data_IF_399427426558
#
_entry.id   IF_399427426558
#
_cell.length_a   1.000
_cell.length_b   1.000
_cell.length_c   1.000
_cell.angle_alpha   90.00
_cell.angle_beta   90.00
_cell.angle_gamma   90.00
#
_symmetry.space_group_name_H-M   'P 1'
#
loop_
_entity.id
_entity.type
_entity.pdbx_description
1 polymer ?
#
# COMPACT_ATOMS: atom_id res chain seq x y z
N UNK A 1 -19.66 5.83 -47.09
CA UNK A 1 -17.98 6.31 -47.79
C UNK A 1 -17.10 6.94 -46.44
N UNK A 2 -16.06 5.58 -45.81
CA UNK A 2 -15.05 5.51 -44.90
C UNK A 2 -14.47 7.06 -45.51
N UNK A 3 -14.04 8.07 -44.80
CA UNK A 3 -13.59 9.19 -45.14
C UNK A 3 -11.79 8.75 -44.50
N UNK A 4 -11.28 8.20 -46.07
CA UNK A 4 -9.79 8.05 -45.74
C UNK A 4 -8.57 8.76 -44.71
N UNK A 5 -8.61 7.95 -43.69
CA UNK A 5 -7.90 8.80 -42.33
C UNK A 5 -7.07 9.25 -42.71
N UNK A 6 -6.18 11.07 -43.00
CA UNK A 6 -5.21 11.49 -43.35
C UNK A 6 -3.72 10.66 -42.61
N UNK A 7 -2.71 10.41 -43.47
CA UNK A 7 -1.48 9.82 -43.03
C UNK A 7 -1.01 10.48 -41.12
N UNK A 8 -1.04 11.63 -41.33
CA UNK A 8 -0.92 13.01 -39.92
C UNK A 8 -1.91 11.77 -38.76
N UNK A 9 -3.46 11.36 -39.27
CA UNK A 9 -4.48 11.19 -37.78
C UNK A 9 -3.70 9.72 -37.39
N UNK A 10 -2.92 9.05 -38.62
CA UNK A 10 -2.77 7.41 -38.34
C UNK A 10 -1.45 7.52 -37.46
N UNK A 11 -0.58 8.45 -37.63
CA UNK A 11 0.50 8.70 -36.89
C UNK A 11 0.34 9.07 -35.52
N UNK A 12 -0.69 9.98 -35.42
CA UNK A 12 -0.94 10.48 -34.13
C UNK A 12 -2.12 9.59 -33.20
N UNK A 13 -2.72 8.51 -33.92
CA UNK A 13 -3.78 7.35 -32.92
C UNK A 13 -2.63 6.33 -32.67
N UNK A 14 -1.89 6.35 -33.61
CA UNK A 14 -0.78 5.27 -32.96
C UNK A 14 0.69 5.46 -31.97
N UNK A 15 1.29 6.56 -32.35
CA UNK A 15 1.63 7.75 -31.03
C UNK A 15 1.02 7.10 -29.95
N UNK A 16 0.04 7.99 -29.88
CA UNK A 16 -1.09 8.06 -28.61
C UNK A 16 -1.82 6.88 -27.72
N UNK A 17 -1.72 5.50 -29.01
CA UNK A 17 -2.05 3.83 -28.34
C UNK A 17 -0.46 4.08 -28.04
N UNK A 18 0.69 3.98 -28.39
CA UNK A 18 1.67 3.67 -27.46
C UNK A 18 2.11 4.30 -26.17
N UNK A 19 1.39 5.44 -25.97
CA UNK A 19 1.77 6.27 -24.62
C UNK A 19 0.65 6.00 -23.56
N UNK A 20 -0.38 6.01 -24.47
CA UNK A 20 -1.19 5.12 -23.37
C UNK A 20 -1.47 3.83 -23.00
N UNK A 21 -0.72 2.65 -23.54
CA UNK A 21 -0.18 1.81 -23.20
C UNK A 21 1.10 1.28 -22.53
N UNK A 22 1.94 2.28 -22.62
CA UNK A 22 3.18 2.64 -21.77
C UNK A 22 2.98 3.23 -20.41
N UNK A 23 2.01 4.14 -20.04
CA UNK A 23 1.23 4.96 -19.30
C UNK A 23 0.76 3.74 -17.96
N UNK A 24 -0.39 3.34 -19.25
CA UNK A 24 -1.07 2.35 -18.41
C UNK A 24 -0.26 0.98 -17.61
N UNK A 25 0.45 0.27 -18.46
CA UNK A 25 1.10 -0.42 -18.09
C UNK A 25 2.38 0.16 -16.57
N UNK A 26 2.53 0.79 -16.80
CA UNK A 26 3.49 1.52 -15.72
C UNK A 26 2.82 1.81 -14.45
N UNK A 27 1.34 2.46 -14.64
CA UNK A 27 0.67 2.19 -13.21
C UNK A 27 0.30 1.41 -12.85
N UNK A 28 -0.28 0.02 -13.68
CA UNK A 28 -0.40 -1.06 -13.37
C UNK A 28 0.49 -1.52 -12.27
N UNK A 29 1.61 -1.41 -12.96
CA UNK A 29 2.85 -1.65 -11.82
C UNK A 29 3.63 -1.23 -11.07
N UNK A 30 3.16 0.23 -10.94
CA UNK A 30 2.97 1.25 -9.59
C UNK A 30 2.07 0.61 -8.66
N UNK A 31 0.70 0.52 -8.89
CA UNK A 31 -0.33 -0.17 -8.43
C UNK A 31 -0.21 -1.44 -7.51
N UNK A 32 0.51 -2.22 -8.35
CA UNK A 32 0.97 -3.74 -7.74
C UNK A 32 1.78 -3.80 -6.68
N UNK A 33 3.17 -2.60 -7.00
CA UNK A 33 4.19 -2.29 -5.77
C UNK A 33 3.42 -1.55 -4.77
N UNK A 34 2.70 -0.93 -5.02
CA UNK A 34 2.37 0.17 -3.80
C UNK A 34 1.55 -0.50 -2.81
N UNK A 35 0.31 -1.72 -3.49
CA UNK A 35 -0.60 -2.59 -2.82
C UNK A 35 0.65 -3.47 -1.54
N UNK A 36 1.49 -4.33 -2.60
CA UNK A 36 2.36 -5.11 -2.04
C UNK A 36 3.28 -4.27 -0.82
N UNK A 37 3.37 -3.32 -0.54
CA UNK A 37 4.22 -2.06 0.49
C UNK A 37 3.55 -1.57 1.40
N UNK A 38 2.17 -0.97 0.91
CA UNK A 38 1.16 -0.55 1.65
C UNK A 38 1.00 -1.90 2.98
N UNK A 39 0.41 -2.92 2.14
CA UNK A 39 0.15 -4.36 2.84
C UNK A 39 1.33 -4.60 4.02
N UNK A 40 2.48 -5.37 3.26
CA UNK A 40 3.16 -5.07 4.49
C UNK A 40 3.72 -3.73 5.52
N UNK A 41 3.10 -3.18 5.58
CA UNK A 41 3.58 -1.55 6.40
C UNK A 41 2.37 -1.87 7.51
N UNK A 42 1.15 -1.89 6.58
CA UNK A 42 -0.14 -1.84 7.72
C UNK A 42 0.28 -3.52 8.39
N UNK A 43 1.05 -4.83 8.47
CA UNK A 43 1.49 -5.65 8.66
C UNK A 43 2.50 -5.33 9.84
N UNK A 44 3.38 -4.82 9.26
CA UNK A 44 4.95 -4.03 10.51
C UNK A 44 4.18 -3.31 11.80
N UNK A 45 3.18 -2.81 11.16
CA UNK A 45 2.48 -1.41 11.86
C UNK A 45 1.08 -1.97 13.35
N UNK A 46 0.36 -3.55 12.67
CA UNK A 46 -0.10 -4.21 13.50
C UNK A 46 0.90 -4.93 14.14
N UNK A 47 1.97 -5.56 13.55
CA UNK A 47 2.68 -6.68 14.77
C UNK A 47 3.24 -5.63 15.59
N UNK A 48 4.02 -4.58 15.41
CA UNK A 48 4.61 -3.91 16.38
C UNK A 48 3.47 -2.94 17.39
N UNK A 49 2.18 -2.25 16.81
CA UNK A 49 1.12 -1.78 18.06
C UNK A 49 0.54 -2.47 18.63
N UNK A 50 0.03 -4.02 17.76
CA UNK A 50 -0.61 -4.92 18.27
C UNK A 50 0.21 -5.79 19.14
N UNK A 51 1.72 -6.44 19.15
CA UNK A 51 2.24 -6.63 20.13
C UNK A 51 2.02 -5.71 21.69
N UNK A 52 2.12 -4.30 21.25
CA UNK A 52 2.44 -3.49 22.24
C UNK A 52 0.93 -3.60 23.55
N UNK A 53 -0.17 -3.63 22.38
CA UNK A 53 -1.35 -3.48 23.07
C UNK A 53 -1.77 -5.11 23.62
N UNK A 54 -1.53 -5.75 22.92
CA UNK A 54 -1.44 -7.91 23.46
C UNK A 54 -0.24 -7.86 24.88
N UNK A 55 0.59 -7.27 24.97
CA UNK A 55 1.59 -7.07 26.01
C UNK A 55 0.73 -6.16 27.18
N UNK A 56 0.00 -5.50 26.99
CA UNK A 56 -0.42 -4.20 28.17
C UNK A 56 -1.66 -5.25 28.74
N UNK A 57 -2.79 -5.91 27.65
CA UNK A 57 -3.38 -6.76 28.50
C UNK A 57 -3.09 -7.50 28.80
N UNK A 58 -1.87 -8.52 28.50
CA UNK A 58 -1.43 -9.81 29.20
C UNK A 58 -1.27 -9.07 30.18
N UNK A 59 -0.33 -7.60 30.89
CA UNK A 59 0.22 -7.39 32.09
C UNK A 59 -1.13 -7.31 32.53
N UNK A 60 -2.21 -6.64 32.53
CA UNK A 60 -3.01 -6.12 32.93
C UNK A 60 -3.78 -7.23 33.58
N UNK A 61 -4.12 -8.46 32.83
CA UNK A 61 -4.54 -9.69 33.28
C UNK A 61 -3.96 -10.46 34.51
N UNK A 62 -2.40 -10.68 33.94
CA UNK A 62 -1.72 -11.32 34.80
C UNK A 62 -1.53 -10.75 36.29
N UNK A 63 -1.88 -9.08 36.07
CA UNK A 63 -1.77 -8.45 37.96
C UNK A 63 -2.69 -8.77 38.21
N UNK A 64 -4.00 -9.03 37.79
CA UNK A 64 -5.72 -9.28 38.35
C UNK A 64 -4.81 -11.38 38.54
N UNK A 65 -4.77 -11.92 37.58
CA UNK A 65 -4.50 -13.13 38.17
C UNK A 65 -3.10 -13.60 39.54
N UNK A 66 -2.25 -12.62 39.47
CA UNK A 66 -1.39 -12.44 40.78
C UNK A 66 -2.23 -11.91 42.22
N UNK A 67 -3.00 -10.51 42.20
CA UNK A 67 -3.73 -10.53 43.02
C UNK A 67 -4.79 -11.36 43.49
N UNK A 68 -5.20 -12.53 42.61
CA UNK A 68 -6.05 -13.16 43.09
C UNK A 68 -5.31 -14.07 43.87
N UNK A 69 -4.15 -14.65 43.33
CA UNK A 69 -3.14 -15.86 43.73
C UNK A 69 -2.49 -15.46 45.61
N UNK A 70 -2.31 -13.79 45.48
CA UNK A 70 -2.10 -13.16 46.73
C UNK A 70 -3.06 -13.73 47.31
N UNK A 71 -4.63 -13.18 47.30
CA UNK A 71 -5.54 -13.96 48.01
C UNK A 71 -6.07 -15.01 48.85
N UNK A 72 -5.87 -15.99 47.69
CA UNK A 72 -5.97 -17.27 47.86
C UNK A 72 -4.35 -17.97 48.71
N UNK A 73 -3.28 -17.41 48.34
CA UNK A 73 -2.54 -17.63 49.69
C UNK A 73 -2.91 -17.06 51.11
N UNK A 74 -3.61 -15.87 50.80
CA UNK A 74 -3.89 -15.66 52.13
C UNK A 74 -5.33 -16.21 52.94
N UNK A 75 -6.12 -16.64 52.02
CA UNK A 75 -7.49 -17.67 52.49
C UNK A 75 -6.71 -18.63 52.88
N UNK A 76 -5.76 -19.31 52.80
CA UNK A 76 -4.94 -20.73 53.07
C UNK A 76 -4.31 -20.63 54.22
N UNK A 77 -4.10 -19.49 54.85
CA UNK A 77 -4.00 -19.25 56.11
C UNK A 77 -4.81 -18.88 56.97
N UNK A 78 -5.84 -18.44 56.35
CA UNK A 78 -6.80 -17.95 57.56
C UNK A 78 -7.54 -19.07 58.06
N UNK A 79 -8.06 -19.19 59.74
CA UNK A 79 -8.17 -20.06 60.65
C UNK A 79 -9.97 -20.33 60.41
N UNK A 80 -10.74 -19.00 59.98
CA UNK A 80 -11.85 -19.64 59.75
C UNK A 80 -12.74 -18.61 58.76
N UNK A 81 -13.68 -18.44 58.60
CA UNK A 81 -15.07 -18.35 57.49
C UNK A 81 -14.79 -16.63 57.75
N UNK A 82 -14.36 -15.83 59.10
CA UNK A 82 -13.72 -14.15 59.23
C UNK A 82 -12.68 -14.48 58.91
N UNK A 83 -11.55 -14.72 58.53
CA UNK A 83 -10.35 -14.63 57.98
C UNK A 83 -10.68 -14.69 56.68
N UNK A 84 -11.25 -15.51 55.79
CA UNK A 84 -11.47 -15.89 54.73
C UNK A 84 -12.30 -14.38 54.07
N UNK A 85 -13.24 -13.78 54.86
CA UNK A 85 -13.98 -12.27 54.77
C UNK A 85 -12.92 -11.15 54.76
N UNK A 86 -12.17 -11.14 55.67
CA UNK A 86 -11.35 -10.23 55.95
C UNK A 86 -10.05 -10.01 54.96
N UNK A 87 -9.80 -11.12 54.10
CA UNK A 87 -9.01 -11.14 53.18
C UNK A 87 -9.73 -10.67 51.90
N UNK A 88 -10.88 -11.07 51.65
CA UNK A 88 -11.58 -10.82 50.46
C UNK A 88 -12.32 -8.85 50.58
N UNK A 89 -11.99 -8.72 51.87
CA UNK A 89 -12.40 -7.04 51.90
C UNK A 89 -10.92 -5.74 51.72
N UNK A 90 -9.81 -7.04 51.82
CA UNK A 90 -9.03 -6.16 51.14
C UNK A 90 -9.17 -4.92 50.84
N UNK A 91 -8.93 -3.72 50.67
CA UNK A 91 -9.11 -2.45 50.15
C UNK A 91 -8.19 -2.38 48.23
N UNK A 92 -7.20 -3.25 48.72
CA UNK A 92 -6.57 -3.20 47.00
C UNK A 92 -7.45 -3.98 45.90
N UNK A 93 -8.00 -5.13 46.68
CA UNK A 93 -8.93 -6.27 45.54
C UNK A 93 -10.41 -5.88 45.42
N UNK A 94 -11.16 -5.26 46.45
CA UNK A 94 -11.96 -4.20 46.28
C UNK A 94 -11.90 -3.34 44.98
N UNK A 95 -10.78 -2.45 45.39
CA UNK A 95 -10.34 -1.52 43.58
C UNK A 95 -10.12 -2.31 42.59
N UNK A 96 -10.24 -3.55 42.71
CA UNK A 96 -9.61 -4.02 41.48
C UNK A 96 -10.74 -4.77 40.98
N UNK A 97 -11.56 -5.32 41.64
CA UNK A 97 -12.45 -6.37 41.23
C UNK A 97 -13.85 -5.93 41.50
N UNK A 98 -14.80 -6.44 41.23
CA UNK A 98 -16.14 -6.57 41.04
C UNK A 98 -17.02 -7.29 42.35
N UNK A 99 -15.86 -8.61 42.60
CA UNK A 99 -16.71 -9.13 43.64
C UNK A 99 -14.49 -10.43 43.24
N UNK A 100 -14.61 -10.57 44.91
CA UNK A 100 -13.58 -11.48 45.13
C UNK A 100 -14.49 -12.91 46.04
N UNK A 101 -14.27 -13.83 45.78
CA UNK A 101 -14.58 -15.20 46.06
C UNK A 101 -13.84 -16.23 47.00
N UNK A 102 -13.93 -16.76 47.54
CA UNK A 102 -13.97 -18.24 48.29
C UNK A 102 -14.81 -19.52 48.13
N UNK A 103 -14.65 -20.42 47.30
CA UNK A 103 -15.74 -21.86 47.59
C UNK A 103 -14.48 -22.79 48.24
N UNK A 104 -15.02 -23.68 49.35
CA UNK A 104 -14.94 -24.69 49.56
C UNK A 104 -14.87 -25.86 48.91
N UNK A 105 -14.11 -26.72 49.83
CA UNK A 105 -14.17 -28.49 48.91
C UNK A 105 -15.41 -28.81 49.99
N UNK A 106 -16.24 -28.16 50.25
CA UNK A 106 -17.39 -28.95 50.79
C UNK A 106 -18.82 -27.97 49.81
N UNK A 107 -18.32 -26.69 49.47
CA UNK A 107 -19.75 -26.04 48.76
C UNK A 107 -19.96 -24.72 49.63
N UNK A 108 -19.22 -24.29 50.25
CA UNK A 108 -19.60 -23.45 51.05
C UNK A 108 -18.87 -21.95 50.15
N UNK A 109 -19.41 -21.19 50.04
CA UNK A 109 -19.11 -19.79 49.40
C UNK A 109 -19.38 -18.40 49.99
N UNK A 110 -17.84 -17.99 50.15
CA UNK A 110 -17.79 -16.54 51.33
C UNK A 110 -17.33 -15.68 49.63
N UNK A 111 -18.00 -14.51 49.64
CA UNK A 111 -17.72 -13.70 48.61
C UNK A 111 -18.06 -11.77 49.19
N UNK A 112 -17.36 -11.20 48.58
CA UNK A 112 -17.23 -9.84 49.01
C UNK A 112 -17.35 -9.26 47.05
N UNK A 113 -18.28 -7.72 47.09
CA UNK A 113 -19.21 -7.29 48.16
C UNK A 113 -20.20 -8.71 48.13
N UNK A 114 -20.74 -8.84 49.33
CA UNK A 114 -21.97 -9.69 49.92
C UNK A 114 -23.46 -9.62 48.73
N UNK A 115 -23.79 -10.77 47.71
CA UNK A 115 -24.80 -10.76 47.09
C UNK A 115 -25.55 -11.98 47.24
N UNK A 116 -26.71 -11.87 47.02
CA UNK A 116 -27.72 -13.17 47.20
C UNK A 116 -27.36 -13.75 45.87
N UNK A 117 -26.96 -14.97 46.10
CA UNK A 117 -26.93 -16.16 45.34
C UNK A 117 -27.84 -16.97 44.96
N UNK A 118 -28.19 -17.55 44.03
CA UNK A 118 -29.71 -18.42 43.56
C UNK A 118 -30.14 -19.62 44.40
N UNK A 119 -30.89 -20.12 44.60
CA UNK A 119 -31.13 -21.22 45.56
C UNK A 119 -30.35 -22.39 44.58
N UNK A 120 -29.65 -22.84 45.77
CA UNK A 120 -28.89 -24.30 45.23
C UNK A 120 -27.52 -24.15 44.37
N UNK A 121 -26.79 -23.03 44.75
CA UNK A 121 -25.64 -22.38 44.06
C UNK A 121 -24.82 -23.32 44.49
N UNK A 122 -23.94 -23.87 43.52
CA UNK A 122 -22.53 -24.45 44.57
C UNK A 122 -21.59 -24.57 43.37
N UNK A 123 -20.54 -23.29 44.28
CA UNK A 123 -19.19 -22.76 43.50
C UNK A 123 -18.33 -24.08 42.87
N UNK A 124 -18.30 -25.29 43.32
CA UNK A 124 -17.75 -26.40 42.66
C UNK A 124 -18.05 -26.49 41.13
N UNK A 125 -19.28 -26.29 41.12
CA UNK A 125 -20.12 -25.97 39.42
C UNK A 125 -19.35 -25.10 38.48
N UNK A 126 -18.48 -24.02 38.77
CA UNK A 126 -18.56 -23.25 38.26
C UNK A 126 -17.41 -23.28 37.22
N UNK A 127 -17.10 -22.78 36.30
CA UNK A 127 -16.02 -22.48 35.61
C UNK A 127 -14.89 -22.36 36.20
N UNK A 128 -14.69 -21.29 37.12
CA UNK A 128 -13.93 -20.71 37.77
C UNK A 128 -12.86 -21.89 38.84
N UNK A 129 -13.98 -22.43 39.47
CA UNK A 129 -13.60 -23.50 40.59
C UNK A 129 -13.13 -24.80 39.71
N UNK A 130 -13.43 -25.09 38.42
CA UNK A 130 -13.35 -26.81 37.92
C UNK A 130 -11.94 -26.06 36.96
N UNK A 131 -11.28 -25.04 36.47
CA UNK A 131 -10.20 -24.30 35.61
C UNK A 131 -9.46 -24.97 37.03
N UNK A 132 -9.78 -24.08 38.10
CA UNK A 132 -8.65 -23.93 38.47
C UNK A 132 -7.70 -25.43 39.27
N UNK A 133 -9.32 -25.98 39.67
CA UNK A 133 -8.98 -27.48 39.91
C UNK A 133 -8.11 -28.35 38.92
N UNK A 134 -8.44 -28.12 37.79
CA UNK A 134 -8.01 -28.81 37.15
C UNK A 134 -6.45 -28.38 36.29
N UNK A 135 -6.50 -27.58 36.42
CA UNK A 135 -4.89 -26.75 36.63
C UNK A 135 -4.00 -27.11 37.45
N UNK A 136 -4.87 -27.01 38.73
CA UNK A 136 -3.74 -27.25 39.71
C UNK A 136 -3.08 -25.61 39.94
N UNK A 137 -3.52 -24.69 39.59
CA UNK A 137 -2.73 -23.92 39.31
C UNK A 137 -3.53 -22.48 38.89
N UNK A 138 -3.42 -21.11 39.26
CA UNK A 138 -3.80 -19.95 38.59
C UNK A 138 -4.66 -20.21 37.17
N UNK A 139 -5.95 -19.98 37.23
CA UNK A 139 -6.33 -19.55 35.81
C UNK A 139 -6.95 -18.36 35.37
N UNK A 140 -7.14 -18.26 34.45
CA UNK A 140 -8.11 -17.21 33.93
C UNK A 140 -9.33 -18.14 33.06
N UNK A 141 -10.72 -17.73 33.31
CA UNK A 141 -11.82 -18.14 32.71
C UNK A 141 -11.74 -17.43 31.19
N UNK A 142 -12.76 -17.92 29.91
CA UNK A 142 -13.48 -17.34 29.37
C UNK A 142 -14.57 -16.71 29.74
N UNK A 143 -14.55 -15.53 28.91
CA UNK A 143 -16.61 -15.39 29.13
C UNK A 143 -17.50 -16.28 29.95
N UNK A 144 -18.26 -15.74 30.60
CA UNK A 144 -19.62 -16.69 31.25
C UNK A 144 -20.17 -15.75 32.18
N UNK A 145 -21.69 -15.96 31.97
CA UNK A 145 -22.78 -15.67 32.59
C UNK A 145 -22.42 -15.94 34.50
N UNK A 146 -22.14 -14.76 35.02
CA UNK A 146 -22.28 -14.72 36.60
C UNK A 146 -23.72 -15.04 37.24
N UNK A 147 -23.60 -15.75 38.47
CA UNK A 147 -24.59 -16.44 38.81
C UNK A 147 -25.93 -15.19 39.77
N UNK A 148 -24.93 -14.26 39.85
CA UNK A 148 -25.73 -13.28 41.36
C UNK A 148 -26.22 -12.36 40.34
N UNK A 149 -25.44 -11.42 39.25
CA UNK A 149 -25.57 -10.55 38.26
C UNK A 149 -26.46 -10.96 37.07
N UNK A 150 -25.86 -11.85 36.59
CA UNK A 150 -26.69 -12.33 35.09
C UNK A 150 -25.83 -11.52 33.97
N UNK A 151 -24.64 -10.85 34.16
CA UNK A 151 -23.97 -10.21 33.17
C UNK A 151 -22.21 -10.61 32.93
N UNK A 152 -21.98 -10.54 32.17
CA UNK A 152 -20.75 -11.79 31.24
C UNK A 152 -20.07 -11.19 31.97
N UNK A 153 -18.66 -11.99 32.58
CA UNK A 153 -17.68 -11.71 33.58
C UNK A 153 -16.50 -12.68 33.11
N UNK A 154 -15.18 -12.50 33.65
CA UNK A 154 -14.39 -12.83 33.43
C UNK A 154 -13.37 -13.08 34.65
N UNK A 155 -13.26 -14.21 35.41
CA UNK A 155 -12.58 -14.19 36.24
C UNK A 155 -11.14 -15.16 36.23
N UNK A 156 -10.43 -14.30 37.45
CA UNK A 156 -8.95 -15.25 37.77
C UNK A 156 -9.18 -15.95 38.79
N UNK A 157 -9.11 -17.03 38.99
CA UNK A 157 -9.40 -18.24 40.55
C UNK A 157 -7.90 -19.01 40.45
N UNK A 158 -7.72 -19.32 42.10
CA UNK A 158 -6.41 -19.98 42.27
C UNK A 158 -6.93 -20.69 43.66
N UNK A 159 -6.12 -22.11 43.12
CA UNK A 159 -6.37 -23.38 44.35
C UNK A 159 -6.12 -22.33 45.74
N UNK A 160 -6.47 -22.29 46.47
CA UNK A 160 -6.55 -22.25 48.20
C UNK A 160 -5.89 -23.76 48.66
N UNK A 161 -4.82 -23.14 49.12
CA UNK A 161 -4.05 -24.18 49.47
C UNK A 161 -3.37 -24.09 50.76
N UNK A 162 -3.53 -25.04 52.09
CA UNK A 162 -3.11 -25.16 53.30
C UNK A 162 -1.89 -26.07 53.49
N UNK A 163 -0.96 -26.21 53.61
CA UNK A 163 0.65 -27.69 53.85
C UNK A 163 0.21 -28.22 52.73
N UNK A 164 0.00 -27.93 51.02
CA UNK A 164 -0.40 -28.82 50.27
C UNK A 164 -1.50 -29.59 49.87
N UNK A 165 -2.50 -29.34 50.55
CA UNK A 165 -4.14 -29.54 50.93
C UNK A 165 -4.36 -28.59 50.00
N UNK A 166 -5.52 -29.01 49.21
CA UNK A 166 -6.53 -28.08 48.49
C UNK A 166 -7.73 -28.17 49.68
N UNK A 167 -7.60 -26.44 50.10
CA UNK A 167 -8.86 -26.38 50.61
C UNK A 167 -10.01 -25.52 50.01
N UNK A 168 -9.78 -25.47 48.92
CA UNK A 168 -10.84 -24.69 47.97
C UNK A 168 -10.37 -24.12 46.69
N UNK A 169 -11.18 -22.88 46.38
CA UNK A 169 -10.71 -22.40 44.67
C UNK A 169 -11.37 -20.71 45.41
N UNK A 170 -10.22 -19.36 45.80
CA UNK A 170 -10.50 -18.49 45.16
C UNK A 170 -10.58 -17.68 44.24
N UNK A 171 -11.55 -16.60 43.87
CA UNK A 171 -12.10 -16.25 42.58
C UNK A 171 -12.20 -14.69 42.27
N UNK A 172 -11.74 -14.18 41.54
CA UNK A 172 -12.04 -12.97 41.68
C UNK A 172 -12.33 -12.50 40.05
N UNK A 173 -13.91 -11.65 40.13
CA UNK A 173 -14.30 -11.21 38.87
C UNK A 173 -14.08 -9.80 38.85
N UNK A 174 -13.65 -9.30 37.24
CA UNK A 174 -13.81 -8.60 36.46
C UNK A 174 -14.45 -8.33 35.49
N UNK A 175 -15.15 -6.66 35.27
CA UNK A 175 -15.92 -6.34 33.89
C UNK A 175 -15.50 -6.70 32.43
N UNK A 176 -16.39 -7.07 31.95
CA UNK A 176 -16.12 -7.45 30.46
C UNK A 176 -15.20 -5.92 29.78
N UNK A 177 -16.07 -5.05 30.89
CA UNK A 177 -16.06 -3.58 30.16
C UNK A 177 -14.90 -2.93 30.22
N UNK A 178 -13.80 -3.40 31.06
CA UNK A 178 -12.59 -2.94 31.36
C UNK A 178 -11.51 -3.01 30.35
N UNK A 179 -11.72 -4.90 29.75
CA UNK A 179 -11.18 -4.94 29.17
C UNK A 179 -11.75 -4.77 27.61
N UNK A 180 -12.92 -4.54 27.46
CA UNK A 180 -13.30 -3.68 26.26
C UNK A 180 -12.70 -2.09 26.20
N UNK A 181 -12.84 -1.41 27.22
CA UNK A 181 -12.74 -0.40 27.02
C UNK A 181 -10.57 -0.39 26.79
N UNK A 182 -9.98 -1.23 27.23
CA UNK A 182 -8.89 -1.32 27.09
C UNK A 182 -8.50 -1.73 25.44
N UNK A 183 -9.56 -2.69 25.24
CA UNK A 183 -9.12 -2.84 23.66
C UNK A 183 -9.55 -1.86 22.74
N UNK A 184 -10.59 -1.28 22.76
CA UNK A 184 -10.90 -0.19 21.96
C UNK A 184 -10.02 1.03 22.43
N UNK A 185 -8.79 1.00 22.92
CA UNK A 185 -8.22 2.33 23.08
C UNK A 185 -6.78 2.01 22.35
N UNK A 186 -7.18 0.88 21.81
CA UNK A 186 -5.77 0.56 20.78
C UNK A 186 -6.24 1.33 19.35
N UNK A 187 -5.43 2.44 19.05
CA UNK A 187 -5.48 3.55 18.29
C UNK A 187 -4.81 2.97 16.86
N UNK A 188 -5.87 3.05 15.95
CA UNK A 188 -5.78 2.31 14.66
C UNK A 188 -5.75 3.50 13.47
N UNK A 189 -5.32 4.51 14.31
CA UNK A 189 -5.69 5.59 13.46
C UNK A 189 -7.14 6.22 12.42
N UNK A 190 -8.56 5.43 13.13
CA UNK A 190 -9.25 5.61 12.89
C UNK A 190 -9.85 4.47 11.59
N UNK A 191 -8.78 3.89 11.16
CA UNK A 191 -9.38 2.99 10.00
C UNK A 191 -9.68 1.47 10.44
N UNK A 192 -9.72 1.50 11.83
CA UNK A 192 -10.32 0.18 12.10
C UNK A 192 -10.83 0.49 13.81
N UNK A 193 -10.81 -1.15 14.34
CA UNK A 193 -11.55 -1.62 15.22
C UNK A 193 -10.35 -2.79 16.05
N UNK A 194 -9.64 -2.65 17.08
CA UNK A 194 -9.82 -4.61 17.87
C UNK A 194 -10.44 -5.18 18.63
N UNK A 195 -10.36 -6.42 18.87
CA UNK A 195 -11.38 -7.30 19.28
C UNK A 195 -10.22 -8.78 19.65
N UNK A 196 -11.21 -9.03 20.91
CA UNK A 196 -10.10 -10.31 21.47
C UNK A 196 -11.04 -11.38 21.47
N UNK A 197 -10.11 -12.93 20.86
CA UNK A 197 -10.96 -14.01 20.11
C UNK A 197 -9.85 -15.03 21.19
N UNK A 198 -10.82 -16.11 21.54
CA UNK A 198 -9.84 -17.31 21.63
C UNK A 198 -9.01 -17.87 20.49
N UNK A 199 -8.65 -18.45 21.32
CA UNK A 199 -7.61 -19.77 20.18
C UNK A 199 -8.72 -20.40 19.12
N UNK A 200 -9.88 -21.40 19.89
CA UNK A 200 -11.09 -21.82 19.22
C UNK A 200 -11.69 -21.02 17.69
N UNK A 201 -11.39 -19.46 18.38
CA UNK A 201 -12.08 -18.40 16.96
C UNK A 201 -13.71 -17.68 17.61
N UNK A 202 -13.93 -18.29 19.44
CA UNK A 202 -14.72 -17.84 20.12
C UNK A 202 -14.87 -15.90 20.22
N UNK A 203 -15.30 -15.16 20.21
CA UNK A 203 -15.16 -13.67 20.23
C UNK A 203 -15.39 -13.69 21.44
N UNK A 204 -14.16 -13.25 22.24
CA UNK A 204 -14.70 -12.55 23.99
C UNK A 204 -14.48 -10.99 23.77
N UNK A 205 -13.99 -10.49 23.43
CA UNK A 205 -14.46 -9.25 23.36
C UNK A 205 -14.50 -8.27 21.98
N UNK A 206 -15.33 -7.45 22.02
CA UNK A 206 -15.70 -6.83 20.68
C UNK A 206 -16.57 -5.70 20.99
N UNK A 207 -16.44 -4.20 19.81
CA UNK A 207 -17.86 -2.91 20.30
C UNK A 207 -19.05 -3.19 20.10
N UNK A 208 -19.71 -4.56 19.24
CA UNK A 208 -20.43 -4.93 19.00
C UNK A 208 -21.05 -6.13 19.80
N UNK A 209 -21.50 -6.04 21.42
CA UNK A 209 -22.20 -6.70 22.18
C UNK A 209 -22.74 -7.59 21.79
N UNK A 210 -23.47 -8.37 20.48
CA UNK A 210 -24.20 -9.24 20.29
C UNK A 210 -23.03 -10.26 19.25
N UNK A 211 -22.03 -9.71 19.21
CA UNK A 211 -20.69 -10.94 18.69
C UNK A 211 -20.30 -11.34 19.84
N UNK A 212 -20.03 -10.92 20.67
CA UNK A 212 -19.55 -11.49 21.82
C UNK A 212 -20.03 -12.99 22.17
N UNK A 213 -19.01 -13.75 22.63
CA UNK A 213 -19.74 -15.11 22.52
C UNK A 213 -20.01 -15.97 21.21
N UNK A 214 -19.69 -15.32 20.52
CA UNK A 214 -20.10 -15.74 19.01
C UNK A 214 -18.81 -16.25 18.16
N UNK A 215 -18.78 -16.95 17.45
CA UNK A 215 -17.74 -17.32 16.67
C UNK A 215 -17.02 -16.19 15.34
N UNK A 216 -15.97 -16.43 15.12
CA UNK A 216 -15.17 -15.81 13.73
C UNK A 216 -16.09 -15.79 12.41
N UNK A 217 -16.74 -16.74 11.97
CA UNK A 217 -17.54 -17.10 11.24
C UNK A 217 -19.04 -16.48 10.94
N UNK A 218 -19.38 -16.25 12.21
CA UNK A 218 -20.82 -15.39 12.42
C UNK A 218 -20.22 -13.81 12.08
N UNK A 219 -19.04 -13.41 12.64
CA UNK A 219 -18.65 -12.19 12.77
C UNK A 219 -18.40 -12.09 10.90
N UNK A 220 -17.67 -12.77 10.76
CA UNK A 220 -17.23 -12.41 9.31
C UNK A 220 -17.68 -13.39 8.49
N UNK A 221 -19.03 -13.81 7.68
CA UNK A 221 -19.33 -14.79 6.99
C UNK A 221 -19.06 -14.69 5.47
N UNK A 222 -17.92 -13.97 5.34
CA UNK A 222 -17.48 -14.09 3.77
C UNK A 222 -16.32 -15.07 3.71
N UNK A 223 -15.40 -14.30 4.23
CA UNK A 223 -14.11 -15.35 4.61
C UNK A 223 -13.56 -15.79 5.75
N UNK A 224 -14.13 -16.63 6.92
CA UNK A 224 -13.55 -16.64 8.59
C UNK A 224 -11.85 -16.58 8.16
N UNK A 225 -11.45 -15.49 9.21
CA UNK A 225 -9.75 -15.25 9.19
C UNK A 225 -9.40 -16.50 9.83
N UNK A 226 -8.47 -16.74 9.52
CA UNK A 226 -7.20 -17.87 10.01
C UNK A 226 -6.40 -17.66 10.96
N UNK A 227 -6.66 -17.23 12.46
CA UNK A 227 -5.75 -17.18 14.00
C UNK A 227 -4.45 -17.65 13.82
N UNK A 228 -3.87 -16.89 13.48
CA UNK A 228 -1.84 -17.27 13.41
C UNK A 228 -2.16 -17.12 12.38
N UNK A 229 -2.25 -16.83 11.14
CA UNK A 229 -2.20 -16.56 9.87
C UNK A 229 -1.84 -14.90 9.72
N UNK A 230 -1.93 -14.99 8.11
CA UNK A 230 -1.33 -13.45 8.15
C UNK A 230 -2.39 -12.85 7.96
N UNK A 231 -2.29 -11.64 7.06
CA UNK A 231 -3.44 -10.93 6.72
C UNK A 231 -4.83 -11.50 5.93
N UNK A 232 -5.94 -11.51 6.00
CA UNK A 232 -6.75 -11.80 5.73
C UNK A 232 -7.73 -11.02 5.23
N UNK A 233 -8.06 -11.06 3.91
CA UNK A 233 -9.32 -10.11 3.71
C UNK A 233 -10.44 -10.98 3.36
N UNK A 234 -11.41 -9.82 4.37
CA UNK A 234 -13.04 -10.09 4.16
C UNK A 234 -13.59 -9.24 3.94
N UNK A 235 -15.23 -9.54 4.65
CA UNK A 235 -16.13 -8.56 4.57
C UNK A 235 -16.72 -8.49 6.69
N UNK A 236 -16.37 -7.27 6.32
CA UNK A 236 -17.20 -7.10 8.00
C UNK A 236 -18.48 -5.93 7.98
N UNK A 237 -19.77 -5.99 8.56
CA UNK A 237 -20.69 -5.41 8.11
C UNK A 237 -20.87 -4.61 6.86
N UNK A 238 -20.97 -5.66 5.80
CA UNK A 238 -20.36 -5.54 4.14
C UNK A 238 -19.78 -4.38 3.88
N UNK A 239 -18.59 -4.60 4.31
CA UNK A 239 -17.30 -3.64 4.04
C UNK A 239 -16.16 -4.50 3.70
N UNK A 240 -15.77 -4.32 2.80
CA UNK A 240 -14.45 -5.47 2.80
C UNK A 240 -13.24 -4.64 3.92
N UNK A 241 -12.77 -5.36 4.58
CA UNK A 241 -11.97 -5.40 5.67
C UNK A 241 -10.51 -6.31 5.73
N UNK A 242 -9.59 -5.90 6.24
CA UNK A 242 -8.19 -7.04 6.22
C UNK A 242 -8.12 -7.04 7.89
N UNK A 243 -8.20 -8.38 8.27
CA UNK A 243 -8.51 -8.57 9.49
C UNK A 243 -6.65 -9.58 9.46
N UNK A 244 -6.19 -9.33 10.69
CA UNK A 244 -5.05 -10.18 11.45
C UNK A 244 -5.03 -10.34 13.21
N UNK A 245 -4.16 -11.26 13.53
CA UNK A 245 -4.17 -11.65 15.19
C UNK A 245 -2.96 -11.63 15.40
N UNK A 246 -2.57 -10.92 16.62
CA UNK A 246 -1.88 -10.78 17.49
C UNK A 246 -2.13 -11.61 18.83
N UNK A 247 -1.05 -12.66 18.82
CA UNK A 247 -0.87 -13.53 20.43
C UNK A 247 -1.14 -12.85 21.83
N UNK A 248 -2.01 -13.14 22.65
CA UNK A 248 -1.68 -12.68 24.03
C UNK A 248 -1.19 -13.25 24.51
N UNK A 249 0.32 -12.93 25.01
CA UNK A 249 1.49 -14.31 25.65
C UNK A 249 1.06 -14.44 26.61
N UNK A 250 1.32 -15.49 27.68
CA UNK A 250 1.73 -15.45 29.19
C UNK A 250 0.91 -15.37 30.00
N UNK A 251 -0.53 -15.45 29.86
CA UNK A 251 -1.90 -15.98 29.91
C UNK A 251 -1.61 -17.08 30.49
N UNK A 252 -2.50 -17.36 32.16
CA UNK A 252 -2.12 -18.79 32.80
C UNK A 252 -3.59 -19.51 31.77
N UNK A 253 -3.43 -20.72 31.58
CA UNK A 253 -4.74 -21.58 31.07
C UNK A 253 -5.53 -21.44 29.97
N UNK A 254 -5.31 -19.93 29.10
CA UNK A 254 -6.20 -19.68 27.92
C UNK A 254 -5.03 -18.58 27.23
N UNK A 255 -5.41 -19.48 26.02
CA UNK A 255 -4.69 -18.49 24.77
C UNK A 255 -5.65 -17.99 23.82
N UNK A 256 -5.25 -16.36 23.81
CA UNK A 256 -6.14 -15.55 23.45
C UNK A 256 -5.31 -14.59 22.48
N UNK A 257 -6.06 -14.27 21.35
CA UNK A 257 -5.34 -13.33 20.72
C UNK A 257 -6.29 -11.99 19.98
N UNK A 258 -5.66 -10.49 20.37
CA UNK A 258 -5.84 -9.73 19.58
C UNK A 258 -6.15 -9.77 18.38
N UNK A 259 -6.97 -9.69 17.68
CA UNK A 259 -7.67 -9.15 15.83
C UNK A 259 -7.80 -8.18 15.62
N UNK A 260 -7.48 -7.13 14.93
CA UNK A 260 -7.83 -6.23 14.19
C UNK A 260 -8.42 -6.42 13.17
N UNK A 261 -9.33 -5.35 13.15
CA UNK A 261 -10.25 -5.12 11.67
C UNK A 261 -10.19 -3.76 11.03
N UNK A 262 -9.33 -3.42 10.00
CA UNK A 262 -8.84 -2.60 8.91
C UNK A 262 -9.55 -2.43 7.91
N UNK A 263 -10.17 -0.80 7.15
CA UNK A 263 -11.17 -0.69 6.41
C UNK A 263 -10.48 -1.01 5.41
N UNK A 264 -10.64 -1.61 4.41
CA UNK A 264 -9.73 -1.44 3.19
C UNK A 264 -9.49 -1.14 2.64
N UNK A 265 -10.61 0.10 2.35
CA UNK A 265 -10.47 1.36 1.59
C UNK A 265 -9.87 2.57 2.24
N UNK A 266 -9.66 2.89 3.62
CA UNK A 266 -8.91 3.49 4.22
C UNK A 266 -7.54 3.23 4.80
N UNK A 267 -7.21 1.66 4.09
CA UNK A 267 -5.81 1.38 4.18
C UNK A 267 -4.99 1.76 3.03
N UNK A 268 -5.95 1.39 1.83
CA UNK A 268 -5.17 1.85 0.25
C UNK A 268 -6.15 3.14 0.13
N UNK A 269 -6.07 3.79 0.64
CA UNK A 269 -6.72 5.09 0.21
C UNK A 269 -6.09 5.93 -0.65
N UNK A 270 -4.39 6.03 -0.06
CA UNK A 270 -3.54 6.96 -1.03
C UNK A 270 -3.50 5.58 -2.15
N UNK A 271 -3.47 4.85 -2.66
CA UNK A 271 -3.08 3.99 -3.29
C UNK A 271 -4.36 4.83 -4.76
N UNK A 272 -5.59 5.00 -4.02
CA UNK A 272 -6.45 5.82 -5.07
C UNK A 272 -6.27 6.93 -5.37
N UNK A 273 -6.13 8.07 -4.26
CA UNK A 273 -4.97 9.51 -5.20
C UNK A 273 -4.34 9.23 -5.63
N UNK A 274 -3.55 8.17 -5.63
CA UNK A 274 -2.28 8.17 -7.12
C UNK A 274 -3.08 7.66 -7.96
N UNK A 275 -3.67 6.70 -8.03
CA UNK A 275 -4.46 6.21 -9.77
C UNK A 275 -5.24 7.44 -9.92
N UNK A 276 -5.73 8.34 -9.39
CA UNK A 276 -6.15 9.49 -10.08
C UNK A 276 -5.55 10.58 -10.22
N UNK A 277 -4.52 11.21 -9.79
CA UNK A 277 -3.39 11.78 -9.92
C UNK A 277 -2.44 11.13 -11.49
N UNK A 278 -2.20 9.71 -11.62
CA UNK A 278 -1.46 8.88 -12.34
C UNK A 278 -2.68 9.48 -13.83
N UNK A 279 -3.85 9.02 -13.23
CA UNK A 279 -4.56 8.93 -14.35
C UNK A 279 -4.53 10.44 -15.21
N UNK A 280 -5.05 11.54 -14.22
CA UNK A 280 -5.06 12.61 -14.82
C UNK A 280 -3.71 13.11 -15.52
N UNK A 281 -2.47 12.66 -14.93
CA UNK A 281 -1.20 12.95 -15.37
C UNK A 281 -1.39 12.07 -17.24
N UNK A 282 -1.70 11.39 -17.09
CA UNK A 282 -1.56 10.66 -18.27
C UNK A 282 -2.82 10.85 -19.49
N UNK A 283 -4.03 11.84 -19.13
CA UNK A 283 -4.46 12.42 -20.00
C UNK A 283 -3.90 13.45 -20.30
N UNK A 284 -3.14 14.46 -19.21
CA UNK A 284 -2.50 15.68 -19.67
C UNK A 284 -1.44 15.45 -20.44
N UNK A 285 -0.59 14.39 -20.47
CA UNK A 285 0.95 13.88 -21.18
C UNK A 285 0.07 13.94 -22.59
N UNK A 286 -0.88 12.91 -22.74
CA UNK A 286 -1.30 12.66 -24.34
C UNK A 286 -1.95 13.74 -24.65
N UNK A 287 -2.58 14.44 -24.17
CA UNK A 287 -3.38 15.78 -24.85
C UNK A 287 -2.32 16.17 -25.00
N UNK A 288 -0.97 17.04 -24.28
CA UNK A 288 0.36 17.90 -24.65
C UNK A 288 0.93 17.20 -26.01
N UNK A 289 1.01 15.71 -25.73
CA UNK A 289 1.61 15.24 -26.64
C UNK A 289 1.40 15.29 -28.11
N UNK A 290 0.32 14.88 -28.17
CA UNK A 290 -0.97 14.76 -29.27
C UNK A 290 -0.67 16.08 -29.30
N UNK A 291 -1.37 17.35 -28.94
CA UNK A 291 -0.76 19.07 -29.41
C UNK A 291 0.39 19.32 -30.00
N UNK A 292 1.43 19.28 -29.40
CA UNK A 292 3.04 19.07 -29.78
C UNK A 292 3.19 17.95 -31.02
N UNK A 293 2.74 17.13 -31.07
CA UNK A 293 2.89 15.92 -32.50
C UNK A 293 2.17 16.88 -33.97
N UNK A 294 1.03 16.92 -33.48
CA UNK A 294 -0.07 17.40 -34.45
C UNK A 294 0.57 18.82 -35.07
N UNK A 295 0.78 19.91 -33.87
CA UNK A 295 1.55 20.74 -34.28
C UNK A 295 2.97 20.55 -35.31
N UNK A 296 3.91 19.93 -34.53
CA UNK A 296 5.12 19.74 -35.46
C UNK A 296 4.77 19.23 -36.51
N UNK A 297 4.13 17.98 -37.27
CA UNK A 297 3.74 17.83 -38.19
C UNK A 297 3.19 18.67 -39.07
N UNK A 298 2.24 18.97 -38.54
CA UNK A 298 0.99 20.03 -39.49
C UNK A 298 2.46 21.37 -39.63
N UNK A 299 3.01 21.57 -39.01
CA UNK A 299 4.18 22.95 -39.73
C UNK A 299 5.31 22.40 -40.50
N UNK A 300 5.74 21.09 -40.36
CA UNK A 300 7.24 20.44 -41.12
C UNK A 300 6.99 19.63 -42.04
N UNK A 301 5.66 18.92 -41.98
CA UNK A 301 5.39 18.09 -42.80
C UNK A 301 4.06 18.37 -43.85
N UNK A 302 2.92 18.68 -43.21
CA UNK A 302 1.76 18.55 -43.38
C UNK A 302 1.35 20.13 -44.60
N UNK A 303 1.39 21.29 -43.87
CA UNK A 303 1.50 22.68 -44.73
C UNK A 303 2.25 22.64 -45.91
N UNK A 304 3.49 22.06 -45.69
CA UNK A 304 4.35 22.11 -46.96
C UNK A 304 3.83 21.72 -48.30
N UNK A 305 3.90 20.08 -47.83
CA UNK A 305 3.44 19.20 -48.38
C UNK A 305 1.56 19.76 -49.10
N UNK A 306 0.98 20.17 -48.84
CA UNK A 306 -0.04 20.37 -49.12
C UNK A 306 0.22 21.86 -50.12
N UNK A 307 0.57 22.46 -49.37
CA UNK A 307 1.21 23.91 -50.64
C UNK A 307 1.44 23.36 -51.77
N UNK A 308 2.54 22.28 -51.45
CA UNK A 308 3.56 21.83 -52.52
C UNK A 308 2.38 21.46 -53.44
N UNK A 309 1.17 20.44 -53.23
CA UNK A 309 0.02 19.75 -53.88
C UNK A 309 -0.41 20.78 -54.37
N UNK A 310 -0.90 22.01 -54.38
CA UNK A 310 -1.77 23.13 -54.44
C UNK A 310 -0.80 23.80 -55.58
N UNK A 311 0.46 24.17 -55.23
CA UNK A 311 1.81 24.51 -56.49
C UNK A 311 1.56 23.64 -57.79
N UNK A 312 1.70 22.12 -57.39
CA UNK A 312 1.64 21.25 -58.64
C UNK A 312 0.25 21.29 -59.53
N UNK A 313 -0.71 20.88 -58.55
CA UNK A 313 -2.32 21.25 -59.16
C UNK A 313 -2.54 22.77 -60.49
N UNK A 314 -1.82 23.88 -59.77
CA UNK A 314 -1.88 24.51 -60.58
C UNK A 314 -0.92 24.92 -62.26
N UNK A 315 0.24 24.24 -62.25
CA UNK A 315 1.42 23.80 -62.67
C UNK A 315 0.89 22.45 -64.02
N UNK A 316 0.29 21.71 -63.28
CA UNK A 316 -0.78 20.72 -64.45
C UNK A 316 -2.23 21.66 -64.68
N UNK A 317 -2.66 22.54 -64.35
CA UNK A 317 -3.33 23.41 -65.11
C UNK A 317 -3.10 24.46 -65.85
N UNK A 318 -1.83 24.20 -66.19
CA UNK A 318 -1.17 25.28 -66.73
C UNK A 318 -0.88 26.50 -66.58
N UNK A 319 -0.87 26.38 -65.38
CA UNK A 319 -0.57 28.22 -64.52
C UNK A 319 1.00 28.11 -64.28
N UNK A 320 2.04 28.13 -65.43
CA UNK A 320 3.21 28.17 -65.35
C UNK A 320 3.81 29.42 -64.45
N UNK A 321 2.74 30.11 -63.82
CA UNK A 321 3.05 31.53 -63.02
C UNK A 321 3.43 31.27 -61.52
N UNK A 322 3.11 30.09 -61.12
CA UNK A 322 2.28 30.12 -59.77
C UNK A 322 4.24 29.66 -59.00
N UNK A 323 3.91 30.24 -57.79
CA UNK A 323 4.75 30.72 -56.62
C UNK A 323 5.31 29.00 -56.16
N UNK A 324 6.29 29.04 -56.35
CA UNK A 324 6.37 27.17 -55.69
C UNK A 324 6.76 27.18 -53.99
N UNK A 325 6.12 27.40 -52.93
CA UNK A 325 6.89 27.06 -51.71
C UNK A 325 8.00 26.72 -51.42
N UNK A 326 8.28 26.79 -50.39
CA UNK A 326 9.65 26.32 -49.30
C UNK A 326 10.96 25.80 -50.13
N UNK A 327 11.32 26.86 -51.77
CA UNK A 327 12.31 26.46 -52.33
C UNK A 327 13.44 27.04 -51.38
N UNK A 328 13.48 28.17 -50.00
CA UNK A 328 14.72 28.29 -48.78
C UNK A 328 14.86 27.00 -48.12
N UNK A 329 14.39 26.04 -48.21
CA UNK A 329 13.71 24.99 -47.31
C UNK A 329 15.77 24.26 -47.88
N UNK A 330 16.19 23.58 -46.61
CA UNK A 330 17.36 22.54 -46.73
C UNK A 330 17.27 21.31 -46.52
N UNK A 331 15.84 20.75 -46.45
CA UNK A 331 15.72 19.62 -45.84
C UNK A 331 14.50 18.56 -47.28
N UNK A 332 13.79 17.63 -47.14
CA UNK A 332 12.93 16.58 -47.70
C UNK A 332 12.08 17.88 -48.87
N UNK A 333 11.31 18.24 -48.06
CA UNK A 333 10.45 19.54 -49.18
C UNK A 333 10.96 20.07 -49.70
N UNK A 334 12.09 21.04 -49.45
CA UNK A 334 12.78 21.92 -50.00
C UNK A 334 13.34 21.28 -51.68
N UNK A 335 13.95 20.16 -51.13
CA UNK A 335 14.59 19.22 -52.58
C UNK A 335 13.76 18.75 -53.32
N UNK A 336 12.16 18.54 -52.59
CA UNK A 336 10.83 18.52 -53.95
C UNK A 336 10.33 19.80 -54.52
N UNK A 337 10.75 21.11 -53.25
CA UNK A 337 10.45 22.22 -54.08
C UNK A 337 11.08 22.75 -54.59
N UNK A 338 11.95 22.57 -54.71
CA UNK A 338 13.31 22.58 -56.15
C UNK A 338 13.27 21.76 -57.50
N UNK A 339 12.87 20.57 -57.42
CA UNK A 339 12.52 19.55 -58.11
C UNK A 339 11.35 19.95 -58.86
N UNK A 340 10.29 20.61 -58.13
CA UNK A 340 8.76 21.41 -58.74
C UNK A 340 9.71 22.62 -59.46
N UNK A 341 10.02 23.10 -59.15
CA UNK A 341 10.67 24.31 -59.88
C UNK A 341 11.46 24.21 -60.92
N UNK A 342 12.28 22.82 -61.08
CA UNK A 342 12.94 22.61 -62.41
C UNK A 342 12.10 22.04 -63.00
N UNK A 343 10.53 21.40 -62.84
CA UNK A 343 9.57 20.89 -63.39
C UNK A 343 8.92 22.18 -64.03
N UNK A 344 8.50 23.49 -63.53
CA UNK A 344 7.97 24.80 -63.58
C UNK A 344 9.17 25.42 -64.94
N UNK A 345 10.36 25.48 -64.89
CA UNK A 345 11.02 25.63 -65.32
C UNK A 345 10.93 24.82 -66.99
N UNK A 346 10.80 23.83 -66.77
CA UNK A 346 10.94 22.81 -67.94
C UNK A 346 9.84 23.16 -68.50
N UNK A 347 8.41 23.65 -67.83
CA UNK A 347 7.29 23.41 -68.68
C UNK A 347 7.59 25.03 -69.27
N UNK A 348 8.16 26.24 -68.57
CA UNK A 348 8.27 27.10 -68.98
C UNK A 348 8.76 27.22 -70.15
N UNK A 349 10.33 26.33 -70.30
CA UNK A 349 11.36 26.16 -71.16
C UNK A 349 11.02 25.08 -72.24
N UNK A 350 9.79 24.14 -72.06
CA UNK A 350 9.07 23.41 -72.95
C UNK A 350 8.15 24.23 -73.70
N UNK A 351 7.49 25.04 -72.92
CA UNK A 351 6.42 26.20 -73.64
C UNK A 351 7.58 27.30 -74.49
N UNK A 352 8.92 27.58 -73.85
CA UNK A 352 10.08 28.28 -74.88
C UNK A 352 10.30 27.60 -76.03
N UNK A 353 10.56 26.46 -75.82
CA UNK A 353 11.45 24.99 -76.68
C UNK A 353 10.05 24.79 -77.43
N UNK A 354 8.70 24.61 -77.34
CA UNK A 354 8.00 24.44 -78.10
C UNK A 354 7.74 25.88 -79.28
N UNK A 355 8.18 26.60 -78.72
CA UNK A 355 8.06 27.65 -79.33
C UNK A 355 9.85 28.52 -79.81
N UNK A 356 10.83 27.34 -79.65
CA UNK A 356 12.06 27.48 -80.11
C UNK A 356 12.61 25.52 -80.31
N UNK A 357 11.47 24.89 -80.58
CA UNK A 357 11.72 23.80 -80.85
C UNK A 357 12.46 23.44 -81.92
N UNK A 358 12.55 24.40 -83.08
CA UNK A 358 12.93 24.49 -84.29
C UNK A 358 14.72 24.51 -84.16
N UNK A 359 15.01 24.84 -82.92
CA UNK A 359 16.87 25.06 -82.69
C UNK A 359 17.44 24.74 -81.62
N UNK A 360 17.65 23.37 -81.39
CA UNK A 360 18.74 22.75 -80.69
C UNK A 360 18.69 21.40 -80.03
N UNK A 361 18.88 20.62 -80.38
CA UNK A 361 19.59 19.41 -80.21
C UNK A 361 21.07 19.75 -79.61
N UNK A 362 21.52 19.49 -78.30
CA UNK A 362 22.41 18.98 -78.24
C UNK A 362 22.91 19.64 -76.85
N UNK A 363 22.82 18.46 -75.55
CA UNK A 363 23.59 18.36 -74.50
C UNK A 363 22.97 17.79 -73.43
N UNK A 364 23.26 16.73 -72.95
CA UNK A 364 22.97 16.32 -71.58
C UNK A 364 24.25 15.35 -71.35
N UNK A 365 24.40 15.07 -70.31
CA UNK A 365 24.64 13.59 -69.40
C UNK A 365 25.95 13.59 -68.54
N UNK A 366 26.63 14.77 -68.05
CA UNK A 366 27.61 14.39 -66.94
C UNK A 366 27.14 15.03 -65.27
N UNK A 367 25.57 15.36 -65.39
CA UNK A 367 25.46 15.91 -63.91
C UNK A 367 24.61 15.06 -63.44
N UNK A 368 24.56 13.78 -63.38
CA UNK A 368 23.37 12.80 -62.95
C UNK A 368 23.92 12.33 -62.09
N UNK A 369 25.16 11.68 -61.70
CA UNK A 369 26.24 10.77 -61.03
C UNK A 369 26.82 11.35 -59.43
N UNK A 370 26.87 12.33 -59.28
CA UNK A 370 27.40 13.25 -58.11
C UNK A 370 26.17 13.31 -57.05
N UNK A 371 24.76 13.33 -57.13
CA UNK A 371 23.32 13.81 -56.50
C UNK A 371 23.54 12.90 -55.23
N UNK A 372 23.93 11.23 -56.08
CA UNK A 372 23.38 10.25 -55.66
C UNK A 372 24.24 9.85 -54.26
N UNK A 373 25.01 10.11 -54.38
CA UNK A 373 26.58 9.50 -52.95
C UNK A 373 25.79 10.88 -51.72
N UNK A 374 25.35 12.32 -52.29
CA UNK A 374 25.21 12.24 -50.55
C UNK A 374 23.91 11.88 -49.79
N UNK A 375 22.64 12.06 -50.82
CA UNK A 375 21.57 11.44 -50.19
C UNK A 375 21.88 9.96 -49.19
N UNK A 376 22.68 9.19 -49.62
CA UNK A 376 22.82 7.97 -48.48
C UNK A 376 23.80 8.16 -47.69
N UNK A 377 24.66 9.20 -47.35
CA UNK A 377 25.58 9.60 -46.53
C UNK A 377 24.20 10.46 -45.21
N UNK A 378 23.54 11.50 -45.45
CA UNK A 378 22.25 12.03 -44.52
C UNK A 378 21.19 10.86 -44.31
N UNK A 379 21.15 10.15 -44.47
CA UNK A 379 19.93 8.98 -43.91
C UNK A 379 20.45 8.06 -43.33
N UNK A 380 21.71 7.60 -43.54
CA UNK A 380 22.77 7.08 -42.63
C UNK A 380 23.08 7.74 -41.14
N UNK A 381 23.20 8.70 -40.91
CA UNK A 381 23.50 10.02 -40.11
C UNK A 381 21.89 10.28 -39.44
N UNK A 382 20.97 9.89 -39.80
CA UNK A 382 19.95 10.01 -38.98
C UNK A 382 19.63 8.56 -38.29
N UNK A 383 19.24 7.66 -39.35
CA UNK A 383 19.42 6.15 -38.66
C UNK A 383 20.24 5.74 -37.67
N UNK A 384 21.66 6.24 -37.88
CA UNK A 384 22.42 5.80 -36.51
C UNK A 384 21.72 7.12 -35.28
N UNK A 385 21.47 7.94 -35.35
CA UNK A 385 20.56 8.91 -34.48
C UNK A 385 19.59 8.13 -33.37
N UNK A 386 18.82 7.82 -34.36
CA UNK A 386 17.55 7.09 -34.19
C UNK A 386 17.59 5.74 -33.63
N UNK A 387 19.08 4.93 -33.61
CA UNK A 387 18.83 4.06 -33.30
C UNK A 387 19.75 3.76 -31.74
N UNK A 388 20.56 5.13 -31.84
CA UNK A 388 21.08 4.97 -30.81
C UNK A 388 20.81 5.47 -29.69
N UNK A 389 19.39 6.49 -29.62
CA UNK A 389 18.42 7.26 -28.98
C UNK A 389 17.11 5.87 -28.53
N UNK A 390 16.87 4.63 -29.50
CA UNK A 390 16.17 3.80 -29.15
C UNK A 390 16.81 2.78 -28.45
N UNK A 391 18.43 2.57 -28.49
CA UNK A 391 18.92 1.89 -27.31
C UNK A 391 19.04 1.95 -26.28
N UNK A 392 19.11 3.59 -25.96
CA UNK A 392 19.56 4.36 -25.00
C UNK A 392 18.27 4.51 -24.13
N UNK A 393 16.73 4.40 -24.61
CA UNK A 393 15.51 4.26 -24.23
C UNK A 393 15.13 2.95 -24.00
N UNK A 394 15.43 2.24 -24.45
CA UNK A 394 15.62 0.62 -24.09
C UNK A 394 16.13 0.16 -23.08
N UNK A 395 17.57 0.97 -22.90
CA UNK A 395 18.09 0.57 -21.12
C UNK A 395 17.70 1.48 -20.04
N UNK A 396 16.86 2.41 -20.49
CA UNK A 396 16.54 3.30 -19.37
C UNK A 396 15.11 2.38 -18.90
N UNK A 397 14.34 1.79 -20.29
CA UNK A 397 13.41 0.90 -19.58
C UNK A 397 13.22 -0.18 -18.61
N UNK A 398 14.87 -0.49 -19.04
CA UNK A 398 15.30 -1.67 -18.24
C UNK A 398 15.82 -1.44 -17.10
N UNK A 399 16.07 -0.03 -16.29
CA UNK A 399 16.24 0.53 -15.11
C UNK A 399 17.97 1.13 -15.52
N UNK A 400 18.60 0.75 -16.50
CA UNK A 400 19.92 1.82 -16.44
C UNK A 400 19.97 3.15 -16.46
N UNK A 401 19.94 3.45 -15.57
CA UNK A 401 20.45 5.13 -15.47
C UNK A 401 21.85 5.85 -15.56
N UNK A 402 22.74 4.64 -15.79
CA UNK A 402 24.21 5.05 -16.05
C UNK A 402 24.24 5.26 -17.77
N UNK A 403 23.48 4.24 -18.19
CA UNK A 403 24.26 4.48 -19.24
C UNK A 403 23.84 5.86 -20.07
N UNK A 404 24.59 6.09 -21.03
CA UNK A 404 25.03 7.64 -21.84
C UNK A 404 25.26 7.15 -23.14
N UNK A 405 24.68 8.25 -24.63
CA UNK A 405 24.79 7.96 -25.21
C UNK A 405 26.26 9.08 -25.68
N UNK A 406 27.36 8.04 -25.85
CA UNK A 406 28.90 8.68 -25.79
C UNK A 406 29.21 9.26 -27.54
N UNK A 407 29.32 8.54 -28.35
CA UNK A 407 28.91 8.74 -29.76
C UNK A 407 28.29 10.19 -30.50
N UNK A 408 28.87 10.69 -30.40
CA UNK A 408 28.46 12.36 -30.75
C UNK A 408 27.10 11.97 -32.67
N UNK A 409 26.25 12.55 -32.11
CA UNK A 409 25.23 12.31 -33.81
C UNK A 409 25.68 13.51 -34.57
N UNK A 410 25.89 13.92 -36.35
CA UNK A 410 25.88 14.39 -37.04
C UNK A 410 25.26 15.60 -36.61
N UNK A 411 25.51 17.04 -36.73
CA UNK A 411 25.60 18.13 -36.93
C UNK A 411 24.50 18.32 -35.89
N UNK A 412 22.96 19.25 -36.02
CA UNK A 412 22.02 19.39 -35.46
C UNK A 412 21.03 18.30 -34.58
N UNK A 413 21.74 17.02 -35.04
CA UNK A 413 21.19 15.84 -34.18
C UNK A 413 21.74 15.40 -33.02
N UNK A 414 23.13 16.12 -32.71
CA UNK A 414 23.83 16.10 -31.56
C UNK A 414 22.69 16.35 -30.07
N UNK A 415 21.99 17.08 -30.16
CA UNK A 415 21.54 17.98 -29.68
C UNK A 415 20.58 16.99 -28.58
N UNK A 416 19.55 15.68 -29.32
CA UNK A 416 18.94 14.95 -29.00
C UNK A 416 19.53 13.62 -28.08
N UNK A 417 21.10 14.05 -28.20
CA UNK A 417 22.28 12.79 -27.63
C UNK A 417 22.07 13.76 -26.23
N UNK A 418 22.37 14.67 -26.24
CA UNK A 418 23.49 15.74 -25.13
C UNK A 418 21.78 16.01 -24.47
N UNK A 419 20.36 15.98 -24.43
CA UNK A 419 19.17 16.37 -23.97
C UNK A 419 18.64 14.86 -23.11
N UNK A 420 19.07 13.54 -23.58
CA UNK A 420 18.57 12.25 -23.82
C UNK A 420 19.75 11.76 -22.25
N UNK A 421 20.57 12.21 -22.46
CA UNK A 421 22.03 12.26 -21.22
C UNK A 421 21.96 13.08 -20.38
N UNK A 422 21.45 14.31 -20.56
CA UNK A 422 20.89 15.02 -19.65
C UNK A 422 19.91 14.61 -18.35
N UNK A 423 18.59 14.21 -19.36
CA UNK A 423 17.23 13.63 -18.58
C UNK A 423 17.60 12.52 -18.10
N UNK A 424 18.68 11.56 -18.20
CA UNK A 424 19.05 10.18 -17.86
C UNK A 424 19.54 10.90 -16.41
N UNK A 425 20.88 12.06 -16.10
CA UNK A 425 21.57 12.24 -15.35
C UNK A 425 20.11 12.62 -14.09
N UNK A 426 19.34 14.04 -14.75
CA UNK A 426 18.32 14.17 -13.83
C UNK A 426 17.44 13.31 -12.85
N UNK A 427 17.38 12.00 -14.02
CA UNK A 427 16.79 11.15 -13.71
C UNK A 427 17.62 9.72 -12.37
N UNK A 428 18.91 9.70 -12.58
CA UNK A 428 19.58 9.16 -11.98
C UNK A 428 20.10 9.98 -10.42
N UNK A 429 20.09 10.97 -10.54
CA UNK A 429 20.13 11.97 -9.19
C UNK A 429 18.66 12.17 -8.79
N UNK A 430 17.29 12.13 -9.43
CA UNK A 430 16.89 11.46 -8.20
C UNK A 430 16.15 10.47 -7.79
N UNK A 431 16.48 9.52 -8.37
CA UNK A 431 16.62 8.25 -8.07
C UNK A 431 17.42 7.90 -6.81
N UNK A 432 18.98 8.41 -6.93
CA UNK A 432 19.61 8.92 -5.47
C UNK A 432 19.70 9.60 -4.53
N UNK A 433 18.54 10.63 -4.49
CA UNK A 433 18.06 11.27 -3.70
C UNK A 433 16.76 10.42 -3.06
N UNK A 434 16.31 9.77 -3.94
CA UNK A 434 15.03 8.88 -3.34
C UNK A 434 15.75 7.76 -2.27
N UNK A 435 16.84 7.23 -2.97
CA UNK A 435 17.58 6.05 -2.07
C UNK A 435 18.30 6.54 -1.08
N UNK A 436 18.61 7.87 -0.91
CA UNK A 436 19.31 8.43 0.52
C UNK A 436 18.13 8.61 1.13
N UNK A 437 17.17 9.26 0.87
CA UNK A 437 15.99 9.68 1.80
C UNK A 437 15.37 8.13 2.43
N UNK A 438 15.41 7.08 1.79
CA UNK A 438 15.29 5.90 2.36
C UNK A 438 16.19 5.23 3.07
N UNK A 439 17.50 5.46 3.17
CA UNK A 439 18.57 4.87 4.07
C UNK A 439 18.36 5.95 5.37
N UNK A 440 17.99 7.31 5.11
CA UNK A 440 17.31 8.14 5.92
C UNK A 440 16.55 8.28 7.18
N UNK A 441 15.37 8.00 6.30
CA UNK A 441 14.04 6.52 7.13
C UNK A 441 14.87 5.67 8.11
N UNK A 442 15.28 4.97 7.34
CA UNK A 442 15.54 3.48 7.85
C UNK A 442 16.75 4.09 9.26
N UNK A 443 17.80 4.73 9.11
CA UNK A 443 18.91 5.90 10.09
C UNK A 443 17.95 5.99 11.42
N UNK A 444 17.05 7.09 10.70
CA UNK A 444 15.66 7.39 11.68
C UNK A 444 15.28 6.53 12.89
N UNK A 445 14.37 5.50 11.35
CA UNK A 445 14.24 4.02 12.52
C UNK A 445 14.67 3.65 13.55
N UNK A 446 16.30 3.57 13.49
CA UNK A 446 16.59 2.78 13.96
C UNK A 446 17.37 3.56 15.20
N UNK A 447 17.16 5.10 15.16
CA UNK A 447 17.72 5.78 16.47
C UNK A 447 16.32 5.91 16.97
N UNK A 448 15.53 5.85 16.86
CA UNK A 448 14.17 5.92 17.69
C UNK A 448 14.18 4.73 18.17
N UNK A 449 14.13 3.61 17.63
CA UNK A 449 14.23 2.16 18.29
C UNK A 449 15.48 2.52 19.30
N UNK A 450 16.66 2.37 18.99
CA UNK A 450 17.45 2.62 20.12
C UNK A 450 16.88 3.85 21.21
N UNK A 451 16.67 4.83 21.14
CA UNK A 451 15.95 5.70 22.51
C UNK A 451 14.70 4.84 22.96
N UNK A 452 14.20 4.72 22.04
CA UNK A 452 13.29 3.90 23.05
C UNK A 452 13.41 2.63 23.59
N UNK A 453 15.29 1.79 23.38
CA UNK A 453 15.62 1.10 23.96
C UNK A 453 15.75 1.60 25.10
N UNK A 454 16.69 2.91 25.03
CA UNK A 454 17.71 3.79 25.92
C UNK A 454 16.29 3.76 27.44
N UNK A 455 14.88 4.64 26.71
CA UNK A 455 13.90 5.56 27.98
C UNK A 455 13.23 3.74 28.52
N UNK A 456 13.18 2.38 27.42
CA UNK A 456 12.79 1.46 28.67
C UNK A 456 13.83 0.87 29.47
N UNK A 457 15.19 0.85 29.51
CA UNK A 457 15.88 0.84 30.05
C UNK A 457 16.32 2.14 31.30
N UNK A 458 16.09 3.06 31.61
CA UNK A 458 15.75 3.87 31.96
C UNK A 458 14.47 4.19 32.96
N UNK A 459 13.56 3.87 32.40
CA UNK A 459 12.21 3.25 33.14
C UNK A 459 12.40 2.25 33.85
N UNK A 460 12.74 1.01 33.80
CA UNK A 460 13.31 -0.09 34.55
C UNK A 460 14.32 0.12 35.96
N UNK A 461 15.43 0.99 35.58
CA UNK A 461 16.19 1.83 36.48
C UNK A 461 15.90 2.57 37.18
N UNK A 462 14.87 3.64 36.70
CA UNK A 462 13.64 4.40 37.67
C UNK A 462 13.07 3.75 38.58
N UNK A 463 12.30 2.51 37.89
CA UNK A 463 11.22 1.42 38.66
C UNK A 463 12.42 1.09 39.36
N UNK A 464 13.42 0.18 39.45
CA UNK A 464 14.37 -0.52 40.57
C UNK A 464 14.60 0.90 41.04
N UNK A 465 14.76 2.14 41.48
CA UNK A 465 15.03 3.21 42.52
C UNK A 465 13.95 3.53 42.99
N UNK A 466 12.93 3.25 42.86
CA UNK A 466 12.01 3.49 43.99
C UNK A 466 11.25 2.41 44.43
N UNK A 467 11.72 1.29 44.55
CA UNK A 467 11.69 -0.12 45.58
C UNK A 467 13.34 0.31 46.85
#
# INVERSE_FOLDING_TARGET
MAKRSNLMTRILVVASLVVVAAFTGFSLYIDSLQRSVLTKSVEESIDSSGKQAAQSIANWLNARVSLTEMAANAAGKAVDATGIEAVLQNDVLVGQFMTTYVGDETGLFTMWPQSQMPEGYDPRQRPWYQGAVKASGSVLTEPYIDASTNDLIISAATPVRHDGKLLGVAGSDFSLKSLVDMVNSVDLGGAGFAFLVSKKGEILVHQDKALVTKTLADAFPGATPAIGGGITHTTYAGKPVLVSFVPVTGLPSVEWYLGFTIDSGMAYAAIGEFRIAATIATILAVLVMMGFLARVLSRLVVRPVTDMTAAMDKLASGDVTAEIPGQERKDEIGRMAAAVAVFRDNAIERTRLENAAEEGRVLSESERREREAVKAREAGEIQHAVEALADGLGRLADGDLAHRIDAPFAGHLDRLRTDFNHSLTRLHTAMTTVGQNARAIDAGATEIRSAADDLARRTEQQAASVE
#
